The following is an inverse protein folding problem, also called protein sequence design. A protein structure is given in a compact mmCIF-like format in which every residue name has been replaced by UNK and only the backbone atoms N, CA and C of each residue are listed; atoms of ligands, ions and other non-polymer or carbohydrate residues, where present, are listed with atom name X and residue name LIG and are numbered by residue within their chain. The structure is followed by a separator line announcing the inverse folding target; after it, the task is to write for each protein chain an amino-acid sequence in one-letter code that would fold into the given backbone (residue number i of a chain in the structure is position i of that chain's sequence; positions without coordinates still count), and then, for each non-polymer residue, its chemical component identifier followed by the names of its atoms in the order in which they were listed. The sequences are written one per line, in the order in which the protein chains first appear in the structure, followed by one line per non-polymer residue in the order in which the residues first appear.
data_IF_750442973048
#
_entry.id   IF_750442973048
#
_cell.length_a   1.000
_cell.length_b   1.000
_cell.length_c   1.000
_cell.angle_alpha   90.00
_cell.angle_beta   90.00
_cell.angle_gamma   90.00
#
_symmetry.space_group_name_H-M   'P 1'
#
loop_
_entity.id
_entity.type
_entity.pdbx_description
1 polymer ?
#
# COMPACT_ATOMS: atom_id res chain seq x y z
N UNK A 1 -64.72 -7.19 5.71
CA UNK A 1 -63.73 -7.04 6.53
C UNK A 1 -63.05 -8.14 6.04
N UNK A 2 -62.10 -7.73 4.93
CA UNK A 2 -60.83 -8.40 4.54
C UNK A 2 -59.57 -8.57 4.92
N UNK A 3 -59.28 -9.89 5.73
CA UNK A 3 -57.94 -10.02 5.75
C UNK A 3 -56.95 -10.99 4.65
N UNK A 4 -56.08 -10.81 4.39
CA UNK A 4 -55.21 -11.34 3.64
C UNK A 4 -53.90 -11.58 4.61
N UNK A 5 -53.27 -12.63 4.49
CA UNK A 5 -52.02 -13.30 4.81
C UNK A 5 -51.27 -12.14 4.69
N UNK A 6 -50.20 -11.75 5.67
CA UNK A 6 -49.03 -11.08 5.73
C UNK A 6 -47.78 -12.39 5.40
N UNK A 7 -47.18 -12.32 4.33
CA UNK A 7 -45.84 -13.35 3.88
C UNK A 7 -44.81 -12.48 4.56
N UNK A 8 -43.85 -13.29 5.29
CA UNK A 8 -42.63 -12.91 6.09
C UNK A 8 -41.87 -13.16 4.64
N UNK A 9 -40.94 -11.69 4.12
CA UNK A 9 -39.81 -11.62 3.26
C UNK A 9 -38.75 -12.43 3.73
N UNK A 10 -37.80 -12.99 3.05
CA UNK A 10 -36.48 -13.41 3.83
C UNK A 10 -35.80 -12.41 3.56
N UNK A 11 -35.15 -12.20 4.76
CA UNK A 11 -34.29 -10.85 4.97
C UNK A 11 -32.46 -11.70 4.18
N UNK A 12 -32.48 -10.71 3.46
CA UNK A 12 -31.85 -10.43 2.45
C UNK A 12 -30.23 -10.16 3.43
N UNK A 13 -29.21 -11.22 3.62
CA UNK A 13 -28.31 -11.40 4.74
C UNK A 13 -26.95 -10.53 3.40
N UNK A 14 -26.09 -10.23 3.94
CA UNK A 14 -25.02 -10.13 2.95
C UNK A 14 -24.73 -10.89 2.46
N UNK A 15 -24.12 -11.00 0.90
CA UNK A 15 -24.10 -12.27 0.14
C UNK A 15 -22.52 -12.77 0.82
N UNK A 16 -22.46 -13.92 0.52
CA UNK A 16 -21.52 -14.65 1.08
C UNK A 16 -20.11 -13.90 0.07
N UNK A 17 -19.01 -14.04 0.76
CA UNK A 17 -17.54 -13.66 0.50
C UNK A 17 -17.66 -14.49 -0.93
N UNK A 18 -17.26 -14.04 -2.06
CA UNK A 18 -16.75 -14.55 -3.45
C UNK A 18 -15.40 -15.35 -3.15
N UNK A 19 -15.86 -16.37 -3.22
CA UNK A 19 -13.96 -17.33 -3.43
C UNK A 19 -13.22 -16.62 -4.11
N UNK A 20 -11.90 -16.69 -3.32
CA UNK A 20 -10.54 -16.26 -4.01
C UNK A 20 -10.47 -16.91 -4.99
N UNK A 21 -9.87 -16.51 -6.09
CA UNK A 21 -9.73 -16.91 -7.40
C UNK A 21 -8.10 -16.16 -6.86
N UNK A 22 -7.00 -17.75 -6.62
CA UNK A 22 -5.63 -17.66 -6.72
C UNK A 22 -5.29 -17.32 -8.26
N UNK A 23 -4.60 -16.28 -7.99
CA UNK A 23 -4.08 -15.62 -9.48
C UNK A 23 -3.10 -16.51 -10.68
N UNK A 24 -3.53 -16.60 -11.44
CA UNK A 24 -2.76 -17.78 -12.81
C UNK A 24 -1.20 -17.50 -12.52
N UNK A 25 -0.53 -18.75 -12.41
CA UNK A 25 0.75 -18.43 -12.54
C UNK A 25 1.27 -17.80 -13.55
N UNK A 26 1.57 -16.10 -13.58
CA UNK A 26 2.37 -15.64 -14.34
C UNK A 26 3.60 -16.20 -15.52
N UNK A 27 2.90 -16.35 -16.75
CA UNK A 27 4.19 -16.70 -17.51
C UNK A 27 5.36 -16.21 -17.26
N UNK A 28 6.47 -17.30 -17.53
CA UNK A 28 7.75 -16.64 -17.46
C UNK A 28 8.55 -15.51 -18.53
N UNK A 29 7.86 -15.81 -19.72
CA UNK A 29 7.96 -14.59 -20.89
C UNK A 29 7.27 -12.96 -20.03
N UNK A 30 6.51 -13.45 -19.70
CA UNK A 30 5.56 -12.08 -19.05
C UNK A 30 6.20 -11.52 -18.22
N UNK A 31 6.32 -12.34 -17.42
CA UNK A 31 7.52 -12.12 -15.55
C UNK A 31 8.95 -11.12 -16.50
N UNK A 32 9.56 -11.46 -17.67
CA UNK A 32 10.57 -11.04 -18.17
C UNK A 32 10.41 -9.67 -19.04
N UNK A 33 9.12 -9.71 -19.71
CA UNK A 33 8.96 -8.77 -20.16
C UNK A 33 8.55 -7.34 -19.65
N UNK A 34 7.95 -7.74 -18.04
CA UNK A 34 8.00 -6.71 -16.94
C UNK A 34 8.83 -6.48 -16.84
N UNK A 35 9.86 -6.64 -15.58
CA UNK A 35 11.39 -6.46 -15.88
C UNK A 35 12.10 -5.84 -16.52
N UNK A 36 11.95 -6.07 -18.00
CA UNK A 36 12.35 -5.35 -18.86
C UNK A 36 11.47 -3.68 -19.38
N UNK A 37 10.74 -3.69 -18.89
CA UNK A 37 9.51 -2.64 -19.18
C UNK A 37 10.01 -1.44 -18.26
N UNK A 38 10.15 -2.27 -16.85
CA UNK A 38 10.50 -1.17 -15.82
C UNK A 38 12.10 -1.24 -15.79
N UNK A 39 12.74 -1.72 -16.16
CA UNK A 39 14.47 -0.98 -16.44
C UNK A 39 14.08 0.38 -17.77
N UNK A 40 13.70 -0.16 -18.84
CA UNK A 40 13.08 1.10 -19.67
C UNK A 40 12.64 2.47 -18.99
N UNK A 41 11.98 2.32 -18.14
CA UNK A 41 10.90 3.20 -17.41
C UNK A 41 11.66 3.82 -17.08
N UNK A 42 12.75 2.98 -15.61
CA UNK A 42 13.91 3.97 -14.87
C UNK A 42 15.11 4.75 -16.10
N UNK A 43 15.00 4.33 -16.80
CA UNK A 43 16.39 4.96 -17.64
C UNK A 43 15.36 6.52 -18.20
N UNK A 44 14.42 6.10 -18.53
CA UNK A 44 13.24 7.60 -19.19
C UNK A 44 13.23 8.48 -17.81
N UNK A 45 12.42 7.67 -16.35
CA UNK A 45 12.58 8.81 -15.67
C UNK A 45 14.03 9.24 -15.19
N UNK A 46 15.23 9.04 -14.87
CA UNK A 46 16.43 9.68 -14.99
C UNK A 46 16.18 10.46 -16.30
N UNK A 47 15.73 10.73 -17.37
CA UNK A 47 15.82 12.25 -17.98
C UNK A 47 15.41 13.27 -17.20
N UNK A 48 14.29 13.25 -16.13
CA UNK A 48 13.45 14.58 -15.44
C UNK A 48 14.02 14.15 -14.41
N UNK A 49 13.76 15.57 -13.62
CA UNK A 49 14.36 16.05 -12.13
C UNK A 49 12.37 15.97 -11.72
N UNK A 50 11.72 15.82 -11.91
CA UNK A 50 10.42 16.25 -11.29
C UNK A 50 10.44 14.92 -9.88
N UNK A 51 10.57 15.77 -8.30
CA UNK A 51 10.57 15.27 -7.41
C UNK A 51 9.37 15.11 -7.06
N UNK A 52 8.53 14.11 -7.51
CA UNK A 52 6.95 13.16 -7.10
C UNK A 52 7.46 12.41 -6.39
N UNK A 53 6.89 12.16 -5.09
CA UNK A 53 6.85 11.12 -4.41
C UNK A 53 5.36 10.53 -3.83
N UNK A 54 5.09 9.21 -4.12
CA UNK A 54 3.67 8.79 -3.41
C UNK A 54 4.14 8.29 -2.47
N UNK A 55 3.17 8.65 -1.28
CA UNK A 55 2.82 7.35 -0.18
C UNK A 55 2.15 7.15 0.36
N UNK A 56 1.84 5.68 0.01
CA UNK A 56 0.36 4.99 0.15
C UNK A 56 0.37 4.09 1.92
N UNK A 57 -0.21 4.39 2.76
CA UNK A 57 -0.78 3.97 3.61
C UNK A 57 -1.80 2.60 3.75
N UNK A 58 -1.49 1.43 3.38
CA UNK A 58 -2.94 0.45 3.77
C UNK A 58 -2.53 0.24 5.56
N UNK A 59 -3.80 -0.35 6.11
CA UNK A 59 -4.19 -1.12 7.34
C UNK A 59 -5.69 -1.31 7.63
N UNK A 60 -5.83 -2.02 8.07
CA UNK A 60 -6.95 -2.47 8.29
C UNK A 60 -7.58 -2.84 9.75
N UNK A 61 -7.94 -1.60 10.65
CA UNK A 61 -8.03 -1.95 11.96
C UNK A 61 -7.04 -1.82 12.87
N UNK A 62 -6.69 -2.78 14.18
CA UNK A 62 -5.81 -3.21 14.70
C UNK A 62 -4.55 -4.02 14.06
N UNK A 63 -4.82 -4.16 13.31
CA UNK A 63 -3.57 -5.20 12.55
C UNK A 63 -2.98 -4.71 11.52
N UNK A 64 -1.75 -5.43 10.83
CA UNK A 64 -0.74 -4.66 10.63
C UNK A 64 -1.03 -4.19 9.10
N UNK A 65 -0.25 -2.71 9.09
CA UNK A 65 -0.15 -2.61 7.42
C UNK A 65 1.08 -2.92 6.56
N UNK A 66 0.62 -1.91 5.20
CA UNK A 66 1.85 -1.80 4.58
C UNK A 66 2.20 -0.08 4.37
N UNK A 67 3.41 0.41 4.16
CA UNK A 67 3.68 1.42 3.54
C UNK A 67 4.38 1.44 2.25
N UNK A 68 4.18 1.39 1.49
CA UNK A 68 4.32 1.95 -0.22
C UNK A 68 4.83 2.89 -0.96
N UNK A 69 6.61 3.11 -1.27
CA UNK A 69 6.80 4.65 -1.40
C UNK A 69 6.98 4.60 -3.29
N UNK A 70 6.33 5.49 -3.66
CA UNK A 70 7.27 5.16 -4.71
C UNK A 70 7.17 6.44 -5.52
N UNK A 71 7.81 6.18 -6.56
CA UNK A 71 8.42 7.92 -7.25
C UNK A 71 10.39 7.62 -7.12
N UNK A 72 10.24 9.11 -7.25
CA UNK A 72 12.14 9.28 -7.66
C UNK A 72 12.41 9.25 -6.17
N UNK A 73 14.14 8.81 -6.47
CA UNK A 73 15.03 9.68 -4.80
C UNK A 73 15.42 10.52 -5.78
N UNK A 74 15.06 11.74 -5.25
CA UNK A 74 15.99 13.02 -5.24
C UNK A 74 16.19 13.58 -3.55
N UNK A 75 17.08 14.21 -3.51
CA UNK A 75 17.84 14.64 -1.99
C UNK A 75 17.89 13.97 -1.22
N UNK A 76 17.99 12.13 -1.42
CA UNK A 76 18.25 11.51 -0.53
C UNK A 76 16.73 11.17 0.60
N UNK A 77 15.70 11.55 -0.27
CA UNK A 77 14.09 11.14 0.48
C UNK A 77 13.75 9.62 0.85
N UNK A 78 14.44 8.87 0.52
CA UNK A 78 14.54 7.79 0.52
C UNK A 78 15.02 7.19 1.86
N UNK A 79 16.50 7.23 2.10
CA UNK A 79 17.13 7.44 3.14
C UNK A 79 16.37 8.18 4.57
N UNK A 80 15.64 9.35 3.90
CA UNK A 80 15.11 10.27 5.36
C UNK A 80 13.91 9.32 5.81
N UNK A 81 13.19 8.88 4.87
CA UNK A 81 12.18 7.99 4.88
C UNK A 81 11.93 6.81 5.78
N UNK A 82 12.88 5.93 5.38
CA UNK A 82 13.39 4.92 6.01
C UNK A 82 13.85 5.43 7.57
N UNK A 83 14.67 5.95 8.03
CA UNK A 83 15.09 6.31 9.16
C UNK A 83 13.57 7.04 9.67
N UNK A 84 13.00 7.44 9.17
CA UNK A 84 11.57 7.94 10.18
C UNK A 84 10.73 7.18 10.47
N UNK A 85 10.19 6.35 9.27
CA UNK A 85 9.36 4.74 9.79
C UNK A 85 10.31 4.08 10.54
N UNK A 86 10.98 3.44 10.32
CA UNK A 86 11.67 2.42 11.44
C UNK A 86 12.11 3.23 12.38
N UNK A 87 12.11 4.30 12.76
CA UNK A 87 12.83 4.58 14.08
C UNK A 87 11.62 5.43 14.84
N UNK A 88 11.01 6.00 14.41
CA UNK A 88 9.49 6.71 15.05
C UNK A 88 8.31 6.30 14.62
N UNK A 89 7.83 4.91 13.87
CA UNK A 89 6.67 4.46 13.40
C UNK A 89 6.80 2.80 13.74
N UNK A 90 7.60 2.37 14.21
CA UNK A 90 8.48 1.34 14.32
C UNK A 90 7.66 -0.09 13.04
N UNK A 91 8.23 0.32 11.80
CA UNK A 91 8.44 -0.04 11.12
C UNK A 91 9.15 -1.06 10.73
N UNK A 92 8.97 -2.40 9.74
CA UNK A 92 9.81 -3.00 9.85
C UNK A 92 10.04 -3.06 8.28
N UNK A 93 11.49 -2.61 7.45
CA UNK A 93 11.78 -3.13 6.05
C UNK A 93 11.40 -4.29 5.25
N UNK A 94 10.80 -3.98 3.98
CA UNK A 94 10.48 -5.45 3.81
C UNK A 94 11.08 -5.14 1.84
N UNK A 95 11.26 -6.87 1.91
CA UNK A 95 12.06 -7.25 0.32
C UNK A 95 10.91 -6.60 -0.31
N UNK A 96 11.14 -5.18 -1.50
CA UNK A 96 10.19 -4.71 -2.53
C UNK A 96 10.37 -5.88 -4.02
N UNK A 97 11.70 -6.10 -4.21
CA UNK A 97 12.13 -7.07 -5.26
C UNK A 97 13.07 -6.00 -5.83
N UNK A 98 13.80 -6.39 -7.11
CA UNK A 98 14.51 -5.24 -7.97
C UNK A 98 14.62 -5.32 -9.54
N UNK A 99 15.10 -4.89 -9.92
CA UNK A 99 15.10 -5.15 -11.82
C UNK A 99 16.04 -7.19 -12.17
N UNK A 100 15.87 -7.54 -10.68
CA UNK A 100 16.46 -8.74 -11.75
C UNK A 100 15.56 -9.56 -12.36
N UNK A 101 15.59 -10.58 -12.97
CA UNK A 101 14.45 -11.42 -13.86
C UNK A 101 14.29 -12.54 -12.76
N UNK A 102 15.29 -12.94 -11.58
CA UNK A 102 14.84 -14.03 -10.55
C UNK A 102 14.36 -13.85 -9.29
N UNK A 103 13.93 -12.08 -9.26
CA UNK A 103 13.22 -11.50 -8.42
C UNK A 103 11.75 -11.11 -8.90
N UNK A 104 10.64 -10.66 -7.21
CA UNK A 104 9.53 -9.89 -7.66
C UNK A 104 9.71 -8.85 -8.57
N UNK A 105 8.87 -8.58 -9.47
CA UNK A 105 8.25 -7.50 -10.00
C UNK A 105 8.31 -6.85 -8.84
N UNK A 106 8.98 -5.01 -8.95
CA UNK A 106 9.03 -4.47 -7.97
C UNK A 106 7.84 -3.52 -8.70
N UNK A 107 6.99 -3.63 -7.46
CA UNK A 107 5.79 -2.38 -7.26
C UNK A 107 5.72 -0.94 -6.53
N UNK A 108 7.01 -0.92 -6.16
CA UNK A 108 7.04 0.51 -5.53
C UNK A 108 8.86 0.51 -5.05
N UNK A 109 9.18 1.17 -4.77
CA UNK A 109 10.73 1.99 -4.56
C UNK A 109 11.03 1.21 -3.07
N UNK A 110 10.14 1.31 -2.08
CA UNK A 110 10.40 1.30 -1.17
C UNK A 110 8.95 0.25 0.03
N UNK A 111 9.05 -0.65 0.73
CA UNK A 111 8.12 -0.89 1.48
C UNK A 111 8.35 -1.62 2.83
N UNK A 112 7.55 -1.23 3.50
CA UNK A 112 7.38 -1.08 5.11
C UNK A 112 6.39 -2.14 5.62
N UNK A 113 6.34 -2.92 6.40
CA UNK A 113 5.39 -3.28 7.83
C UNK A 113 5.50 -2.43 8.40
N UNK A 114 3.95 -2.07 8.60
CA UNK A 114 4.62 -1.14 9.68
C UNK A 114 2.65 -1.52 11.04
N UNK A 115 2.57 -0.87 12.11
CA UNK A 115 1.69 -1.70 13.10
C UNK A 115 0.41 -1.35 13.05
N UNK A 116 -0.06 -0.95 11.95
CA UNK A 116 -1.45 0.12 11.13
C UNK A 116 -2.23 1.03 11.91
N UNK A 117 -3.47 1.13 11.29
CA UNK A 117 -4.29 2.06 12.39
C UNK A 117 -4.81 1.90 13.52
N UNK A 118 -4.68 2.65 14.58
CA UNK A 118 -5.26 2.38 15.99
C UNK A 118 -6.92 2.69 16.03
N UNK A 119 -7.64 2.05 16.55
CA UNK A 119 -8.96 1.62 16.41
C UNK A 119 -9.20 2.63 17.92
N UNK A 120 -10.46 3.41 17.53
CA UNK A 120 -11.12 3.85 19.03
C UNK A 120 -11.94 2.89 19.69
N UNK A 121 -12.22 2.85 20.62
CA UNK A 121 -13.84 2.87 21.32
C UNK A 121 -15.15 3.27 20.86
N UNK A 122 -14.90 4.25 19.89
CA UNK A 122 -15.94 5.04 19.13
C UNK A 122 -16.14 4.38 17.53
N UNK A 123 -14.90 3.53 16.65
CA UNK A 123 -14.62 2.77 15.73
C UNK A 123 -13.88 3.98 14.85
N UNK A 124 -13.28 5.69 15.58
CA UNK A 124 -12.88 5.98 14.82
C UNK A 124 -11.74 5.59 14.54
N UNK A 125 -10.38 5.39 13.67
CA UNK A 125 -9.03 5.65 13.35
C UNK A 125 -8.16 6.85 13.38
N UNK A 126 -7.21 6.42 13.71
CA UNK A 126 -6.48 7.41 13.65
C UNK A 126 -5.83 7.61 11.90
N UNK A 127 -6.09 7.48 11.33
CA UNK A 127 -5.43 7.39 9.76
C UNK A 127 -5.22 8.73 9.53
N UNK A 128 -5.89 9.67 9.62
CA UNK A 128 -6.00 11.29 9.44
C UNK A 128 -4.91 11.77 9.79
N UNK A 129 -4.67 11.07 11.66
CA UNK A 129 -3.24 11.39 12.65
C UNK A 129 -2.08 11.32 12.22
N UNK A 130 -1.80 9.99 11.36
CA UNK A 130 -0.63 9.27 10.59
C UNK A 130 -0.57 10.04 9.34
N UNK A 131 -1.08 10.30 8.34
CA UNK A 131 -0.97 11.11 7.59
C UNK A 131 -0.40 12.36 7.51
N UNK A 132 -1.25 13.28 8.63
CA UNK A 132 -0.40 14.51 9.07
C UNK A 132 0.81 14.52 9.46
N UNK A 133 0.93 13.44 10.35
CA UNK A 133 2.51 13.30 10.96
C UNK A 133 3.61 13.36 10.04
N UNK A 134 2.97 12.63 8.63
CA UNK A 134 3.78 12.23 7.58
C UNK A 134 4.12 13.86 6.72
N UNK A 135 2.89 14.47 6.48
CA UNK A 135 2.89 15.77 6.01
C UNK A 135 4.09 16.37 6.87
N UNK A 136 3.85 16.85 8.27
CA UNK A 136 4.25 17.37 9.21
C UNK A 136 6.01 17.12 8.81
N UNK A 137 6.82 15.86 8.58
CA UNK A 137 7.71 15.36 8.38
C UNK A 137 8.40 15.51 7.28
N UNK A 138 7.61 15.47 6.10
CA UNK A 138 8.35 15.94 4.94
C UNK A 138 8.31 17.14 4.94
N UNK A 139 7.53 18.26 5.59
CA UNK A 139 7.71 19.61 5.44
C UNK A 139 8.49 20.25 6.73
N UNK A 140 9.60 19.22 7.26
CA UNK A 140 10.58 19.39 8.01
C UNK A 140 9.94 20.35 9.50
N UNK A 141 8.84 19.62 9.87
CA UNK A 141 8.57 20.21 11.19
C UNK A 141 8.96 19.69 12.46
N UNK A 142 9.32 18.15 12.40
CA UNK A 142 9.58 16.95 13.02
C UNK A 142 11.02 16.66 12.96
#
# INVERSE_FOLDING_TARGET
GCCSSGGEEPADGPPAPRAYDEPEKVSSDLHKAAHERIRKLKELDGTTKVPFILVELTGEGHEKGEIEVCGKDEYGVYDALDAYFTGQWNCTKLDCGDENEDTKIPFCTAQYEWPGYLTGEDGLNNMGQMIMRLIDFMCGKL
#
